data_IF_851237476924
#
_entry.id   IF_851237476924
#
_cell.length_a   1.000
_cell.length_b   1.000
_cell.length_c   1.000
_cell.angle_alpha   90.00
_cell.angle_beta   90.00
_cell.angle_gamma   90.00
#
_symmetry.space_group_name_H-M   'P 1'
#
loop_
_entity.id
_entity.type
_entity.pdbx_description
1 polymer ?
#
# COMPACT_ATOMS: atom_id res chain seq x y z
N UNK A 1 -10.87 0.04 -15.46
CA UNK A 1 -9.29 -0.40 -16.84
C UNK A 1 -10.10 -0.26 -18.22
N UNK A 2 -9.13 0.17 -19.45
CA UNK A 2 -9.11 0.00 -20.46
C UNK A 2 -8.38 -1.20 -20.90
N UNK A 3 -8.74 -2.07 -21.36
CA UNK A 3 -8.08 -3.20 -22.45
C UNK A 3 -6.55 -3.23 -22.68
N UNK A 4 -6.76 -2.14 -22.96
CA UNK A 4 -4.76 -1.45 -22.50
C UNK A 4 -3.84 -1.51 -21.81
N UNK A 5 -4.33 -1.28 -20.40
CA UNK A 5 -3.84 -1.20 -19.08
C UNK A 5 -3.61 -2.73 -18.77
N UNK A 6 -4.51 -3.55 -19.16
CA UNK A 6 -4.10 -5.35 -18.40
C UNK A 6 -3.19 -5.91 -19.59
N UNK A 7 -2.94 -5.09 -21.02
CA UNK A 7 -2.22 -5.81 -22.03
C UNK A 7 -0.86 -5.40 -21.39
N UNK A 8 -0.68 -3.73 -21.30
CA UNK A 8 0.30 -3.53 -20.72
C UNK A 8 0.83 -3.88 -19.16
N UNK A 9 0.23 -4.39 -18.21
CA UNK A 9 0.32 -5.25 -17.39
C UNK A 9 0.98 -6.74 -17.39
N UNK A 10 0.29 -7.14 -18.14
CA UNK A 10 0.47 -8.66 -18.92
C UNK A 10 2.07 -8.86 -19.61
N UNK A 11 2.35 -8.14 -20.32
CA UNK A 11 3.52 -7.27 -20.79
C UNK A 11 4.64 -7.18 -19.45
N UNK A 12 4.66 -6.69 -18.80
CA UNK A 12 5.30 -6.26 -17.57
C UNK A 12 5.45 -7.28 -16.82
N UNK A 13 4.59 -8.36 -16.52
CA UNK A 13 4.45 -9.83 -15.89
C UNK A 13 5.78 -10.57 -16.72
N UNK A 14 5.14 -10.40 -18.11
CA UNK A 14 6.17 -11.26 -18.94
C UNK A 14 7.66 -10.89 -18.59
N UNK A 15 8.24 -9.62 -19.01
CA UNK A 15 9.39 -9.29 -18.97
C UNK A 15 9.89 -9.34 -17.35
N UNK A 16 9.33 -9.30 -15.93
CA UNK A 16 10.02 -9.18 -15.36
C UNK A 16 10.36 -11.03 -14.81
N UNK A 17 9.32 -11.51 -15.92
CA UNK A 17 9.62 -13.59 -15.99
C UNK A 17 10.99 -13.68 -16.34
N UNK A 18 10.91 -13.02 -17.61
CA UNK A 18 12.71 -13.55 -18.11
C UNK A 18 13.67 -12.86 -17.08
N UNK A 19 13.48 -11.88 -16.77
CA UNK A 19 14.61 -11.17 -15.81
C UNK A 19 15.01 -12.35 -14.36
N UNK A 20 13.75 -12.72 -13.83
CA UNK A 20 14.05 -13.81 -12.65
C UNK A 20 14.36 -15.08 -13.52
N UNK A 21 14.29 -15.21 -14.54
CA UNK A 21 14.98 -17.01 -14.86
C UNK A 21 16.15 -16.46 -15.25
N UNK A 22 16.51 -15.31 -15.73
CA UNK A 22 18.30 -15.13 -15.91
C UNK A 22 19.21 -14.49 -14.58
N UNK A 23 18.76 -14.26 -13.72
CA UNK A 23 18.73 -14.27 -12.22
C UNK A 23 18.76 -15.78 -11.62
N UNK A 24 18.10 -16.50 -11.92
CA UNK A 24 18.13 -17.59 -11.87
C UNK A 24 19.20 -18.40 -12.52
N UNK A 25 19.84 -18.52 -13.80
CA UNK A 25 20.86 -19.18 -14.10
C UNK A 25 21.74 -18.55 -13.73
N UNK A 26 22.10 -17.67 -12.87
CA UNK A 26 22.99 -16.68 -12.46
C UNK A 26 23.81 -17.43 -11.02
N UNK A 27 22.52 -17.52 -10.57
CA UNK A 27 22.96 -17.34 -8.98
C UNK A 27 21.94 -19.22 -8.35
N UNK A 28 21.39 -19.49 -9.24
CA UNK A 28 20.91 -21.11 -8.78
C UNK A 28 19.53 -21.17 -8.20
N UNK A 29 19.38 -21.70 -7.13
CA UNK A 29 17.95 -21.78 -6.11
C UNK A 29 18.12 -21.35 -4.46
N UNK A 30 19.26 -20.08 -5.29
CA UNK A 30 19.12 -19.20 -3.75
C UNK A 30 17.87 -18.95 -3.36
N UNK A 31 17.22 -18.79 -1.96
CA UNK A 31 16.45 -18.62 -1.05
C UNK A 31 15.56 -17.10 -1.94
N UNK A 32 16.08 -16.11 -1.71
CA UNK A 32 15.64 -15.19 -2.33
C UNK A 32 15.53 -15.02 -3.79
N UNK A 33 16.10 -15.85 -4.73
CA UNK A 33 15.59 -16.07 -6.25
C UNK A 33 14.22 -16.78 -6.17
N UNK A 34 14.33 -18.10 -5.24
CA UNK A 34 12.96 -18.58 -5.11
C UNK A 34 11.41 -17.76 -4.75
N UNK A 35 11.44 -16.92 -3.75
CA UNK A 35 11.15 -15.92 -3.37
C UNK A 35 10.40 -14.92 -4.53
N UNK A 36 11.17 -14.58 -5.06
CA UNK A 36 11.23 -14.11 -5.95
C UNK A 36 10.29 -14.47 -7.33
N UNK A 37 10.25 -15.97 -7.53
CA UNK A 37 9.93 -16.71 -8.59
C UNK A 37 8.39 -16.83 -8.11
N UNK A 38 8.28 -17.13 -6.70
CA UNK A 38 6.67 -17.19 -6.22
C UNK A 38 6.08 -16.18 -6.26
N UNK A 39 6.90 -14.60 -5.83
CA UNK A 39 6.52 -13.24 -6.12
C UNK A 39 5.56 -13.24 -7.34
N UNK A 40 6.47 -13.69 -8.66
CA UNK A 40 5.99 -13.54 -9.88
C UNK A 40 4.70 -14.94 -9.95
N UNK A 41 4.87 -15.92 -9.47
CA UNK A 41 3.66 -16.84 -10.08
C UNK A 41 2.53 -16.00 -9.44
N UNK A 42 2.35 -15.57 -7.87
CA UNK A 42 0.79 -14.88 -7.36
C UNK A 42 0.81 -13.68 -7.93
N UNK A 43 1.57 -12.43 -8.34
CA UNK A 43 1.32 -12.00 -9.36
C UNK A 43 0.66 -12.47 -10.96
N UNK A 44 1.40 -13.29 -11.29
CA UNK A 44 0.18 -13.64 -12.38
C UNK A 44 -1.05 -14.53 -11.92
N UNK A 45 -0.90 -15.18 -10.79
CA UNK A 45 -2.39 -15.01 -10.65
C UNK A 45 -3.84 -14.28 -10.22
N UNK A 46 -2.69 -13.24 -9.46
CA UNK A 46 -3.46 -12.16 -9.01
C UNK A 46 -3.85 -10.82 -10.51
N UNK A 47 -2.92 -11.17 -11.60
CA UNK A 47 -3.29 -10.20 -12.55
C UNK A 47 -4.32 -10.92 -13.51
N UNK A 48 -4.76 -12.50 -13.48
CA UNK A 48 -5.83 -12.70 -14.19
C UNK A 48 -7.23 -12.47 -13.19
N UNK A 49 -7.11 -12.96 -11.87
CA UNK A 49 -8.25 -12.81 -11.18
C UNK A 49 -8.65 -11.42 -11.65
N UNK A 50 -7.77 -10.47 -11.31
CA UNK A 50 -8.07 -8.95 -11.60
C UNK A 50 -8.69 -8.69 -13.34
N UNK A 51 -8.19 -9.27 -14.32
CA UNK A 51 -8.68 -9.44 -15.20
C UNK A 51 -10.27 -9.53 -16.09
N UNK A 52 -10.44 -11.00 -14.93
CA UNK A 52 -11.69 -11.55 -14.98
C UNK A 52 -12.84 -11.19 -14.25
N UNK A 53 -12.16 -10.53 -13.25
CA UNK A 53 -13.75 -9.93 -11.81
C UNK A 53 -12.46 -8.74 -11.62
N UNK A 54 -12.81 -7.19 -12.47
CA UNK A 54 -12.30 -6.46 -11.99
C UNK A 54 -12.74 -5.99 -10.68
N UNK A 55 -12.62 -4.89 -9.71
CA UNK A 55 -13.53 -4.80 -8.51
C UNK A 55 -14.11 -3.75 -8.63
N UNK A 56 -15.34 -2.61 -8.17
CA UNK A 56 -15.76 -1.87 -8.76
C UNK A 56 -14.81 -0.53 -8.61
N UNK A 57 -14.82 0.33 -9.59
CA UNK A 57 -13.81 1.06 -9.56
C UNK A 57 -14.29 2.36 -8.21
N UNK A 58 -13.48 2.04 -7.77
CA UNK A 58 -13.31 3.62 -6.64
C UNK A 58 -13.44 4.61 -7.04
N UNK A 59 -14.89 5.76 -7.06
CA UNK A 59 -14.83 6.53 -7.23
C UNK A 59 -13.94 7.68 -6.60
N UNK A 60 -13.41 8.51 -7.18
CA UNK A 60 -12.61 9.47 -6.58
C UNK A 60 -13.43 10.06 -5.48
N UNK A 61 -13.52 9.62 -4.69
CA UNK A 61 -14.36 10.20 -3.45
C UNK A 61 -13.82 11.81 -3.45
N UNK A 62 -14.68 12.88 -3.67
CA UNK A 62 -14.13 14.39 -3.13
C UNK A 62 -14.24 14.33 -1.82
N UNK A 63 -13.20 14.51 -1.50
CA UNK A 63 -12.80 14.38 0.33
C UNK A 63 -13.67 15.83 0.21
N UNK A 64 -15.18 15.68 0.92
CA UNK A 64 -15.57 16.67 1.55
C UNK A 64 -14.24 17.31 2.93
N UNK A 65 -14.28 18.14 3.04
CA UNK A 65 -14.04 19.25 4.21
C UNK A 65 -15.07 18.44 5.20
N UNK A 66 -14.29 17.59 5.85
CA UNK A 66 -14.69 17.13 7.50
C UNK A 66 -14.93 18.81 8.17
N UNK A 67 -16.16 19.30 8.20
CA UNK A 67 -16.06 20.73 9.36
C UNK A 67 -15.73 20.20 10.73
N UNK A 68 -14.77 20.86 11.22
CA UNK A 68 -14.04 20.41 12.75
C UNK A 68 -14.77 22.19 13.33
N UNK A 69 -15.96 21.85 14.63
CA UNK A 69 -16.53 23.37 14.70
C UNK A 69 -15.29 23.87 15.16
N UNK A 70 -15.49 25.17 15.69
CA UNK A 70 -14.30 26.06 16.44
C UNK A 70 -14.69 26.04 17.89
N UNK A 71 -15.82 25.67 18.24
CA UNK A 71 -16.23 25.36 19.63
C UNK A 71 -15.25 24.41 20.39
N UNK A 72 -15.11 25.00 21.61
CA UNK A 72 -13.87 23.85 22.16
C UNK A 72 -14.27 22.47 22.28
N UNK A 73 -13.47 21.47 22.28
CA UNK A 73 -13.85 19.95 22.80
C UNK A 73 -14.17 19.90 23.33
N UNK A 74 -15.01 18.82 24.11
CA UNK A 74 -15.13 18.07 25.56
C UNK A 74 -14.18 17.83 26.47
N UNK A 75 -13.55 18.39 26.86
CA UNK A 75 -11.98 17.95 27.99
C UNK A 75 -12.26 16.65 28.59
N UNK A 76 -13.64 16.14 28.96
CA UNK A 76 -13.61 14.81 29.37
C UNK A 76 -13.07 14.19 28.50
N UNK A 77 -13.69 14.07 26.85
CA UNK A 77 -13.36 13.20 25.87
C UNK A 77 -11.36 12.57 25.91
N UNK A 78 -10.62 13.86 26.26
CA UNK A 78 -9.26 13.70 26.21
C UNK A 78 -8.22 13.52 27.72
N UNK A 79 -9.65 13.18 28.16
CA UNK A 79 -8.78 12.47 29.54
C UNK A 79 -8.08 11.63 29.94
N UNK A 80 -6.54 10.96 30.20
CA UNK A 80 -6.94 10.10 29.80
C UNK A 80 -6.02 9.70 28.58
N UNK A 81 -5.89 10.36 27.63
CA UNK A 81 -5.21 10.34 25.92
C UNK A 81 -3.60 10.89 26.17
N UNK A 82 -3.43 11.67 27.30
CA UNK A 82 -1.87 11.96 27.62
C UNK A 82 -1.11 11.39 28.44
N UNK A 83 -1.65 10.26 28.30
CA UNK A 83 -0.94 8.76 28.78
C UNK A 83 -0.15 7.76 27.98
N UNK A 84 -0.69 8.16 26.92
CA UNK A 84 -0.18 7.84 25.11
C UNK A 84 0.99 8.78 24.78
N UNK A 85 1.64 9.82 25.78
CA UNK A 85 2.58 10.00 25.56
C UNK A 85 3.62 10.54 24.42
N UNK A 86 3.33 11.96 23.78
CA UNK A 86 3.28 12.81 22.11
C UNK A 86 2.88 14.80 22.75
N UNK A 87 2.17 14.88 23.74
CA UNK A 87 1.81 16.37 24.00
C UNK A 87 1.17 16.83 24.49
N UNK A 88 1.50 17.06 25.35
CA UNK A 88 1.86 18.16 26.54
C UNK A 88 3.75 18.49 27.58
N UNK A 89 4.75 19.20 26.93
CA UNK A 89 5.51 19.36 27.89
C UNK A 89 5.63 20.75 28.72
N UNK A 90 4.53 20.82 29.73
CA UNK A 90 4.65 21.84 30.25
C UNK A 90 6.25 22.35 31.43
N UNK A 91 7.11 22.27 30.36
CA UNK A 91 8.08 22.46 30.89
C UNK A 91 8.61 23.97 30.89
N UNK A 92 9.21 24.41 32.84
CA UNK A 92 8.79 25.91 32.73
C UNK A 92 10.21 26.54 31.62
N UNK A 93 9.48 27.66 31.23
CA UNK A 93 10.44 28.66 29.92
C UNK A 93 12.03 28.82 31.51
N UNK A 94 12.82 28.30 30.79
CA UNK A 94 14.05 28.45 31.45
C UNK A 94 14.53 29.60 31.37
N UNK A 95 15.06 30.89 32.74
CA UNK A 95 15.33 32.27 33.05
C UNK A 95 16.44 32.32 31.87
#
# INVERSE_FOLDING_TARGET
>A
MTRSEFADLRYAVGQLRQSIEALRANYGDATTVRRLENDLERLTIDSEDLEQSPPPRVAKRAQEPIYVPDSKSDEAAWMGAQDEGLGFHSRPRTK
#
